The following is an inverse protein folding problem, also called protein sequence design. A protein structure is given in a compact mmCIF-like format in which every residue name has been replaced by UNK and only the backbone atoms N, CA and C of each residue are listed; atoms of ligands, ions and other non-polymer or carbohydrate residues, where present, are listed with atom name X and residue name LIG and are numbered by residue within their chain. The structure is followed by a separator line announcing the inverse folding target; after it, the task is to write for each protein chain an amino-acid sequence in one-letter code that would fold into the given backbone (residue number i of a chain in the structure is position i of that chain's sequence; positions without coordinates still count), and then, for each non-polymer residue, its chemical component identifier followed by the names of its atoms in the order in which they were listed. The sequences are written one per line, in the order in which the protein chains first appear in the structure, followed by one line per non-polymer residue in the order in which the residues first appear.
data_IF_642603856642
#
_entry.id   IF_642603856642
#
_cell.length_a   1.000
_cell.length_b   1.000
_cell.length_c   1.000
_cell.angle_alpha   90.00
_cell.angle_beta   90.00
_cell.angle_gamma   90.00
#
_symmetry.space_group_name_H-M   'P 1'
#
loop_
_entity.id
_entity.type
_entity.pdbx_description
1 polymer ?
#
# COMPACT_ATOMS: atom_id res chain seq x y z
N UNK A 1 -8.66 48.87 -14.71
CA UNK A 1 -7.15 48.01 -14.30
C UNK A 1 -7.95 46.74 -13.72
N UNK A 2 -8.15 45.57 -14.36
CA UNK A 2 -6.92 44.92 -15.01
C UNK A 2 -7.29 44.56 -16.43
N UNK A 3 -6.00 44.52 -17.35
CA UNK A 3 -6.24 43.94 -18.54
C UNK A 3 -5.42 42.91 -18.74
N UNK A 4 -5.79 42.20 -19.79
CA UNK A 4 -4.93 41.54 -20.42
C UNK A 4 -4.44 40.52 -20.15
N UNK A 5 -4.79 39.03 -20.86
CA UNK A 5 -3.59 37.67 -21.08
C UNK A 5 -3.86 37.08 -22.66
N UNK A 6 -3.50 37.65 -23.49
CA UNK A 6 -2.94 36.30 -24.65
C UNK A 6 -3.79 35.79 -25.74
N UNK A 7 -3.96 36.43 -26.76
CA UNK A 7 -3.64 36.28 -28.33
C UNK A 7 -3.35 34.95 -28.59
N UNK A 8 -4.04 34.00 -29.44
CA UNK A 8 -3.97 33.87 -30.72
C UNK A 8 -5.12 33.34 -31.56
N UNK A 9 -5.82 33.54 -32.64
CA UNK A 9 -4.83 33.43 -34.15
C UNK A 9 -5.39 31.95 -34.00
N UNK A 10 -6.30 31.47 -34.99
CA UNK A 10 -6.43 32.21 -36.47
C UNK A 10 -7.46 30.40 -36.94
N UNK A 11 -8.70 30.71 -37.60
CA UNK A 11 -8.65 30.53 -39.01
C UNK A 11 -10.16 30.64 -39.55
N UNK A 12 -10.45 31.20 -39.79
CA UNK A 12 -11.69 31.81 -40.90
C UNK A 12 -12.00 30.67 -41.89
N UNK A 13 -12.96 30.33 -42.27
CA UNK A 13 -13.52 29.81 -44.05
C UNK A 13 -15.17 29.99 -43.88
N UNK A 14 -15.04 30.84 -44.88
CA UNK A 14 -16.63 31.49 -45.57
C UNK A 14 -17.47 30.75 -46.25
N UNK A 15 -18.55 30.56 -46.40
CA UNK A 15 -19.97 30.89 -47.13
C UNK A 15 -20.10 29.42 -47.26
N UNK A 16 -21.34 29.67 -48.54
CA UNK A 16 -22.51 30.20 -48.59
C UNK A 16 -23.79 29.56 -48.90
N UNK A 17 -24.60 29.59 -48.31
CA UNK A 17 -26.00 29.26 -48.60
C UNK A 17 -26.44 29.49 -50.49
N UNK A 18 -27.37 28.58 -51.09
CA UNK A 18 -28.52 29.02 -51.08
C UNK A 18 -29.45 27.83 -51.56
N UNK A 19 -31.13 27.96 -51.01
CA UNK A 19 -32.21 27.87 -51.20
C UNK A 19 -32.54 26.96 -52.20
N UNK A 20 -33.57 26.20 -51.44
CA UNK A 20 -34.53 25.41 -51.61
C UNK A 20 -35.01 25.85 -53.45
N UNK A 21 -35.24 24.65 -53.91
CA UNK A 21 -36.27 24.07 -55.04
C UNK A 21 -36.30 23.33 -55.88
N UNK A 22 -37.24 22.23 -56.12
CA UNK A 22 -37.22 21.23 -57.31
C UNK A 22 -37.24 20.00 -56.69
N UNK A 23 -38.45 19.10 -57.48
CA UNK A 23 -39.29 18.32 -56.88
C UNK A 23 -38.55 16.92 -57.50
N UNK A 24 -38.44 15.41 -57.25
CA UNK A 24 -38.49 14.32 -58.34
C UNK A 24 -38.01 13.26 -57.24
N UNK A 25 -39.25 12.31 -56.87
CA UNK A 25 -38.99 11.24 -56.58
C UNK A 25 -38.19 9.70 -57.73
N UNK A 26 -38.34 8.85 -57.34
CA UNK A 26 -38.17 7.89 -55.86
C UNK A 26 -37.22 6.30 -56.31
N UNK A 27 -35.68 6.50 -56.09
CA UNK A 27 -34.84 5.67 -56.62
C UNK A 27 -34.15 4.93 -55.43
N UNK A 28 -33.81 5.90 -53.96
CA UNK A 28 -33.52 5.97 -53.03
C UNK A 28 -33.66 5.07 -51.96
N UNK A 29 -35.23 4.48 -52.01
CA UNK A 29 -35.78 3.60 -50.73
C UNK A 29 -35.10 2.65 -50.67
N UNK A 30 -34.34 1.64 -51.32
CA UNK A 30 -33.91 0.15 -51.16
C UNK A 30 -32.78 0.47 -50.41
N UNK A 31 -32.04 1.07 -50.67
CA UNK A 31 -30.52 0.73 -50.28
C UNK A 31 -30.23 1.20 -48.74
N UNK A 32 -31.01 2.29 -48.12
CA UNK A 32 -31.19 3.07 -46.86
C UNK A 32 -31.76 1.57 -45.68
N UNK A 33 -32.33 0.61 -45.93
CA UNK A 33 -33.14 -0.37 -45.18
C UNK A 33 -32.18 -1.28 -45.28
N UNK A 34 -30.73 -1.26 -45.98
CA UNK A 34 -29.87 -2.95 -45.80
C UNK A 34 -29.03 -2.09 -44.62
N UNK A 35 -28.76 -0.36 -44.67
CA UNK A 35 -27.97 -0.25 -43.60
C UNK A 35 -28.80 -0.13 -42.19
N UNK A 36 -29.76 -0.01 -41.79
CA UNK A 36 -30.32 0.11 -41.03
C UNK A 36 -30.59 -0.78 -39.74
N UNK A 37 -30.60 -2.29 -41.08
CA UNK A 37 -30.33 -3.38 -40.06
C UNK A 37 -29.06 -3.74 -39.56
N UNK A 38 -27.96 -3.67 -40.22
CA UNK A 38 -26.72 -3.64 -39.99
C UNK A 38 -26.08 -2.85 -39.22
N UNK A 39 -26.57 -1.46 -38.65
CA UNK A 39 -26.75 -0.29 -37.49
C UNK A 39 -27.38 -1.29 -36.22
N UNK A 40 -28.15 -1.45 -36.29
CA UNK A 40 -29.21 -2.05 -35.50
C UNK A 40 -28.69 -3.83 -34.82
N UNK A 41 -27.89 -4.43 -35.53
CA UNK A 41 -27.30 -5.52 -35.18
C UNK A 41 -25.69 -5.47 -34.50
N UNK A 42 -25.66 -3.95 -34.96
CA UNK A 42 -24.09 -4.19 -34.32
C UNK A 42 -24.13 -3.27 -32.98
N UNK A 43 -25.05 -2.08 -33.11
CA UNK A 43 -25.94 -1.72 -31.52
C UNK A 43 -26.01 -2.63 -30.31
N UNK A 44 -26.92 -3.85 -31.09
CA UNK A 44 -27.79 -5.20 -30.26
C UNK A 44 -25.86 -5.54 -29.90
N UNK A 45 -25.00 -5.90 -30.46
CA UNK A 45 -23.75 -6.90 -30.11
C UNK A 45 -23.27 -5.77 -29.56
N UNK A 46 -23.03 -4.62 -29.36
CA UNK A 46 -22.63 -3.36 -28.36
C UNK A 46 -22.86 -3.77 -26.52
N UNK A 47 -24.63 -3.83 -26.78
CA UNK A 47 -24.71 -3.74 -25.28
C UNK A 47 -24.69 -5.07 -24.33
N UNK A 48 -24.22 -6.16 -25.75
CA UNK A 48 -24.04 -7.85 -25.10
C UNK A 48 -22.66 -7.71 -24.25
N UNK A 49 -21.23 -7.12 -24.96
CA UNK A 49 -20.14 -6.74 -24.12
C UNK A 49 -20.02 -5.50 -23.13
N UNK A 50 -20.81 -4.95 -22.53
CA UNK A 50 -21.39 -3.86 -21.10
C UNK A 50 -21.68 -4.70 -20.38
N UNK A 51 -22.03 -5.83 -20.04
CA UNK A 51 -22.80 -6.49 -19.02
C UNK A 51 -21.80 -7.26 -18.24
N UNK A 52 -20.58 -7.21 -18.18
CA UNK A 52 -19.90 -8.28 -17.33
C UNK A 52 -18.79 -6.73 -16.32
N UNK A 53 -19.64 -6.85 -15.28
CA UNK A 53 -19.35 -5.81 -14.01
C UNK A 53 -18.41 -6.89 -13.14
N UNK A 54 -17.20 -6.83 -14.41
CA UNK A 54 -15.95 -7.47 -13.57
C UNK A 54 -15.54 -6.78 -12.27
N UNK A 55 -15.76 -6.61 -10.75
CA UNK A 55 -15.23 -6.10 -9.94
C UNK A 55 -14.12 -5.61 -9.92
N UNK A 56 -13.43 -5.00 -10.47
CA UNK A 56 -12.09 -4.36 -10.10
C UNK A 56 -11.44 -4.77 -9.10
N UNK A 57 -10.68 -5.81 -8.66
CA UNK A 57 -9.62 -6.28 -8.05
C UNK A 57 -8.68 -5.65 -8.41
N UNK A 58 -8.33 -4.15 -7.93
CA UNK A 58 -7.09 -3.50 -7.88
C UNK A 58 -5.91 -4.20 -6.97
N UNK A 59 -5.60 -5.19 -7.47
CA UNK A 59 -4.34 -5.78 -6.92
C UNK A 59 -3.19 -4.66 -5.83
N UNK A 60 -2.92 -3.69 -6.74
CA UNK A 60 -2.20 -2.19 -6.42
C UNK A 60 -3.04 -1.56 -5.42
N UNK A 61 -4.03 -1.96 -4.33
CA UNK A 61 -4.53 -0.95 -3.87
C UNK A 61 -4.41 -1.24 -2.45
N UNK A 62 -3.42 -0.37 -1.99
CA UNK A 62 -1.97 -0.82 -0.60
C UNK A 62 -3.13 0.35 0.28
N UNK A 63 -3.82 0.67 0.17
CA UNK A 63 -4.60 2.25 1.34
C UNK A 63 -5.34 1.30 2.57
N UNK A 64 -5.06 0.51 2.89
CA UNK A 64 -5.33 -0.32 3.78
C UNK A 64 -4.52 -1.36 4.21
N UNK A 65 -3.39 -1.14 5.02
CA UNK A 65 -1.98 -2.03 5.32
C UNK A 65 -2.15 -2.55 6.91
N UNK A 66 -3.21 -1.83 7.40
CA UNK A 66 -3.65 -2.30 8.86
C UNK A 66 -4.32 -3.79 8.66
N UNK A 67 -5.05 -4.04 7.38
CA UNK A 67 -5.31 -5.25 7.56
C UNK A 67 -4.75 -6.35 6.76
N UNK A 68 -3.49 -6.30 6.62
CA UNK A 68 -3.01 -7.37 6.11
C UNK A 68 -2.57 -8.21 7.26
N UNK A 69 -2.61 -8.08 8.45
CA UNK A 69 -2.04 -8.22 9.83
C UNK A 69 -3.19 -8.75 10.40
N UNK A 70 -4.09 -9.40 10.29
CA UNK A 70 -5.45 -10.21 11.05
C UNK A 70 -5.29 -10.43 12.15
N UNK A 71 -4.28 -11.48 12.86
CA UNK A 71 -3.95 -11.89 14.25
C UNK A 71 -3.51 -10.77 14.86
N UNK A 72 -2.57 -9.37 14.19
CA UNK A 72 -2.31 -8.36 15.26
C UNK A 72 -3.80 -7.86 15.90
N UNK A 73 -4.26 -7.70 14.65
CA UNK A 73 -5.66 -6.62 15.00
C UNK A 73 -6.67 -7.42 15.82
N UNK A 74 -6.63 -8.73 16.13
CA UNK A 74 -7.51 -9.64 16.45
C UNK A 74 -7.39 -9.51 18.32
N UNK A 75 -5.53 -9.09 19.02
CA UNK A 75 -5.28 -8.78 20.26
C UNK A 75 -5.44 -7.71 20.38
N UNK A 76 -5.62 -7.31 21.73
CA UNK A 76 -5.21 -6.34 22.57
C UNK A 76 -4.02 -5.94 22.82
N UNK A 77 -4.03 -4.39 22.20
CA UNK A 77 -2.03 -4.69 21.90
C UNK A 77 -2.00 -3.05 22.94
N UNK A 78 -1.69 -3.25 23.93
CA UNK A 78 -0.93 -1.99 24.53
C UNK A 78 0.40 -1.14 23.45
N UNK A 79 0.10 0.03 22.88
CA UNK A 79 1.38 0.82 22.35
C UNK A 79 1.55 1.90 23.63
N UNK A 80 2.81 1.52 23.53
CA UNK A 80 3.57 2.78 24.76
C UNK A 80 4.72 3.69 23.54
N UNK A 81 4.82 4.92 23.78
CA UNK A 81 6.11 5.51 22.74
C UNK A 81 6.93 6.25 23.91
N UNK A 82 8.42 5.97 24.25
CA UNK A 82 8.89 6.60 24.55
C UNK A 82 9.40 7.42 24.15
N UNK A 83 9.76 9.00 23.83
CA UNK A 83 10.23 9.43 23.14
C UNK A 83 11.05 11.13 23.97
N UNK A 84 12.02 10.87 23.18
CA UNK A 84 13.06 11.88 23.78
C UNK A 84 14.33 12.40 22.98
N UNK A 85 14.99 13.07 22.95
CA UNK A 85 16.06 13.42 21.94
C UNK A 85 17.29 11.92 22.06
N UNK A 86 18.61 11.86 21.27
CA UNK A 86 19.18 10.86 21.55
C UNK A 86 19.83 10.92 22.75
N UNK A 87 20.55 9.67 23.24
CA UNK A 87 21.11 9.67 24.92
C UNK A 87 20.53 10.12 25.66
N UNK A 88 19.10 10.50 25.56
CA UNK A 88 17.97 10.15 26.89
C UNK A 88 17.34 9.18 27.84
N UNK A 89 17.90 7.65 27.47
CA UNK A 89 17.97 6.51 28.17
C UNK A 89 16.48 6.03 27.98
N UNK A 90 16.16 6.26 26.83
CA UNK A 90 15.05 6.58 26.34
C UNK A 90 14.41 4.90 25.86
N UNK A 91 15.48 4.11 25.28
CA UNK A 91 15.47 2.71 25.26
C UNK A 91 16.18 1.87 26.36
N UNK A 92 16.76 2.47 27.38
CA UNK A 92 16.45 1.71 28.72
C UNK A 92 15.28 1.14 28.81
N UNK A 93 14.37 2.02 29.02
CA UNK A 93 13.36 1.59 29.90
C UNK A 93 12.13 0.35 29.23
N UNK A 94 12.26 0.51 27.71
CA UNK A 94 11.70 -0.05 26.91
C UNK A 94 13.06 -1.79 27.18
N UNK A 95 14.31 -1.75 26.59
CA UNK A 95 15.06 -3.20 27.37
C UNK A 95 14.68 -3.75 28.37
N UNK A 96 14.11 -2.72 29.60
CA UNK A 96 13.87 -3.40 30.89
C UNK A 96 12.69 -3.84 31.03
N UNK A 97 11.85 -3.88 30.76
CA UNK A 97 10.54 -4.23 30.09
C UNK A 97 10.53 -5.34 29.16
N UNK A 98 11.52 -5.54 28.35
CA UNK A 98 11.54 -6.86 27.58
C UNK A 98 12.25 -7.60 28.36
N UNK A 99 13.39 -7.80 28.92
CA UNK A 99 13.93 -8.25 29.64
C UNK A 99 13.66 -9.31 30.80
N UNK A 100 12.23 -7.99 31.52
CA UNK A 100 11.24 -8.92 32.28
C UNK A 100 10.16 -9.55 31.75
N UNK A 101 9.98 -9.84 30.92
CA UNK A 101 8.88 -10.40 29.95
C UNK A 101 9.41 -11.81 29.67
N UNK A 102 8.26 -12.56 29.90
CA UNK A 102 8.09 -13.93 29.23
C UNK A 102 8.53 -14.76 28.22
N UNK A 103 8.14 -13.40 27.36
CA UNK A 103 8.71 -14.01 25.46
C UNK A 103 8.86 -12.43 24.93
N UNK A 104 9.83 -12.38 24.10
CA UNK A 104 9.63 -10.50 23.84
C UNK A 104 10.50 -10.54 22.36
N UNK A 105 10.42 -9.74 21.82
CA UNK A 105 11.15 -9.52 20.42
C UNK A 105 11.40 -7.87 20.17
N UNK A 106 12.76 -7.76 20.23
CA UNK A 106 13.58 -6.52 19.62
C UNK A 106 13.74 -6.28 18.21
N UNK A 107 13.32 -4.94 17.71
CA UNK A 107 13.41 -4.92 16.28
C UNK A 107 14.55 -3.30 16.32
N UNK A 108 15.38 -4.01 15.72
CA UNK A 108 16.26 -2.18 15.04
C UNK A 108 16.62 -2.13 13.71
N UNK A 109 16.87 -1.13 13.82
CA UNK A 109 17.22 -0.76 12.30
C UNK A 109 18.67 -1.35 11.42
N UNK A 110 19.47 -1.61 12.65
CA UNK A 110 21.07 -1.70 12.31
C UNK A 110 21.26 -2.95 13.23
N UNK A 111 22.05 -3.85 12.33
CA UNK A 111 22.58 -5.13 12.96
C UNK A 111 23.60 -5.03 13.72
N UNK A 112 24.17 -4.16 14.16
CA UNK A 112 25.08 -4.07 15.37
C UNK A 112 23.93 -3.26 16.97
N UNK A 113 22.87 -3.05 17.01
CA UNK A 113 22.69 -3.10 17.52
C UNK A 113 21.12 -4.24 17.71
N UNK A 114 21.08 -4.69 17.00
CA UNK A 114 20.66 -6.26 17.29
C UNK A 114 21.24 -7.09 17.89
N UNK A 115 22.77 -7.08 17.52
CA UNK A 115 23.63 -8.00 18.24
C UNK A 115 23.84 -7.12 19.36
N UNK A 116 24.08 -5.96 19.87
CA UNK A 116 24.07 -5.29 21.46
C UNK A 116 23.07 -5.83 22.64
N UNK A 117 22.19 -5.84 21.86
CA UNK A 117 20.82 -6.01 22.53
C UNK A 117 20.85 -7.45 22.78
N UNK A 118 21.11 -8.59 21.80
CA UNK A 118 20.82 -10.11 22.14
C UNK A 118 22.04 -10.26 23.31
N UNK A 119 23.34 -9.79 23.48
CA UNK A 119 24.13 -9.99 23.74
C UNK A 119 23.85 -9.32 25.23
N UNK A 120 23.37 -8.27 25.67
CA UNK A 120 23.08 -7.69 26.72
C UNK A 120 21.65 -9.03 27.39
N UNK A 121 20.89 -9.25 26.59
CA UNK A 121 19.70 -10.36 27.40
C UNK A 121 20.35 -11.66 27.85
N UNK A 122 21.47 -12.20 26.60
CA UNK A 122 22.02 -13.44 27.53
C UNK A 122 22.99 -13.40 28.38
N UNK A 123 23.77 -12.36 28.32
CA UNK A 123 24.67 -11.47 29.61
C UNK A 123 23.58 -11.31 31.32
N UNK A 124 22.58 -11.14 30.77
CA UNK A 124 20.96 -10.94 32.03
C UNK A 124 20.54 -12.21 32.00
N UNK A 125 21.46 -13.45 32.09
CA UNK A 125 20.65 -14.77 31.77
C UNK A 125 19.32 -14.85 31.49
N UNK A 126 18.81 -13.99 30.16
CA UNK A 126 17.99 -13.99 29.46
C UNK A 126 18.15 -14.34 28.07
N UNK A 127 18.10 -15.91 27.88
CA UNK A 127 17.99 -16.33 26.71
C UNK A 127 17.63 -16.13 25.51
N UNK A 128 18.02 -15.40 24.37
CA UNK A 128 17.94 -14.54 23.10
C UNK A 128 18.65 -14.81 21.98
N UNK A 129 17.77 -14.97 21.15
CA UNK A 129 18.05 -15.20 19.55
C UNK A 129 18.95 -14.08 18.99
N UNK A 130 19.78 -13.51 18.35
CA UNK A 130 20.50 -13.13 17.29
C UNK A 130 20.32 -13.47 15.48
N UNK A 131 18.97 -12.79 15.06
CA UNK A 131 19.02 -12.47 14.04
C UNK A 131 19.01 -11.79 13.01
N UNK A 132 20.23 -11.79 11.86
CA UNK A 132 19.52 -10.60 11.46
C UNK A 132 19.54 -10.67 9.44
N UNK A 133 19.55 -10.43 8.32
CA UNK A 133 19.74 -10.65 7.03
C UNK A 133 20.92 -11.56 6.69
N UNK A 134 22.50 -11.70 7.44
CA UNK A 134 23.35 -12.02 7.41
C UNK A 134 23.69 -13.03 8.12
N UNK A 135 23.25 -13.34 9.34
CA UNK A 135 23.51 -13.71 10.55
C UNK A 135 22.58 -14.32 11.91
N UNK A 136 22.77 -15.53 11.22
CA UNK A 136 21.58 -16.26 13.11
C UNK A 136 22.16 -16.71 13.72
N UNK A 137 21.93 -16.43 15.40
CA UNK A 137 22.64 -17.40 16.50
C UNK A 137 21.51 -17.32 17.90
N UNK A 138 20.83 -19.03 17.52
CA UNK A 138 20.01 -19.80 18.14
C UNK A 138 20.63 -20.19 19.61
N UNK A 139 19.50 -19.89 20.76
CA UNK A 139 20.20 -20.42 21.54
C UNK A 139 19.13 -21.40 22.20
N UNK A 140 19.10 -22.51 22.53
CA UNK A 140 18.50 -23.12 23.15
C UNK A 140 17.19 -22.95 24.24
N UNK A 141 16.02 -23.00 23.80
CA UNK A 141 14.87 -23.03 24.70
C UNK A 141 14.78 -21.23 24.87
N UNK A 142 15.66 -20.31 24.07
CA UNK A 142 15.12 -18.99 23.80
C UNK A 142 13.41 -18.72 23.39
N UNK A 143 13.13 -17.74 24.35
CA UNK A 143 11.94 -16.90 24.66
C UNK A 143 11.96 -15.42 23.51
N UNK A 144 13.13 -14.89 23.66
CA UNK A 144 13.37 -13.73 23.15
C UNK A 144 14.17 -14.06 21.89
N UNK A 145 13.94 -12.55 21.18
CA UNK A 145 14.86 -12.32 19.74
C UNK A 145 15.44 -11.01 19.81
N UNK A 146 16.20 -10.76 19.38
CA UNK A 146 17.53 -9.81 19.22
C UNK A 146 17.39 -9.65 17.23
N UNK A 147 16.80 -8.52 16.64
CA UNK A 147 16.78 -8.99 15.21
C UNK A 147 16.91 -7.39 14.34
N UNK A 148 16.95 -7.69 13.02
CA UNK A 148 16.59 -6.13 12.36
C UNK A 148 15.51 -5.83 12.19
N UNK A 149 14.65 -4.79 12.13
CA UNK A 149 13.31 -5.11 11.39
C UNK A 149 12.88 -5.89 10.74
N UNK A 150 13.36 -5.52 9.16
CA UNK A 150 13.28 -6.01 8.31
C UNK A 150 13.24 -8.32 8.62
N UNK A 151 13.71 -8.93 9.53
CA UNK A 151 13.46 -9.97 10.10
C UNK A 151 12.85 -10.36 10.88
N UNK A 152 11.88 -9.50 11.15
CA UNK A 152 10.70 -9.75 12.37
C UNK A 152 9.31 -10.02 11.92
N UNK A 153 9.12 -11.53 12.68
CA UNK A 153 8.50 -12.35 12.89
C UNK A 153 7.38 -11.81 13.48
N UNK A 154 6.21 -12.02 12.43
CA UNK A 154 4.73 -10.84 13.24
C UNK A 154 3.88 -12.22 13.09
N UNK A 155 4.43 -12.88 13.27
CA UNK A 155 3.01 -14.19 13.65
C UNK A 155 3.11 -14.76 14.49
N UNK A 156 4.45 -14.98 15.04
CA UNK A 156 4.37 -15.04 16.59
C UNK A 156 3.42 -14.52 17.50
N UNK A 157 3.33 -14.71 18.80
CA UNK A 157 2.93 -14.34 20.16
C UNK A 157 4.43 -14.09 20.70
N UNK A 158 4.07 -12.70 21.44
CA UNK A 158 4.98 -11.87 21.98
C UNK A 158 4.57 -10.68 23.12
N UNK A 159 5.22 -10.99 24.68
CA UNK A 159 4.70 -10.84 25.61
C UNK A 159 4.96 -8.95 25.46
N UNK A 160 6.45 -9.09 24.89
CA UNK A 160 6.72 -7.60 24.84
C UNK A 160 7.53 -7.34 23.05
N UNK A 161 7.51 -6.28 23.13
CA UNK A 161 8.01 -6.13 21.64
C UNK A 161 8.66 -4.75 21.96
N UNK A 162 9.93 -4.61 21.52
CA UNK A 162 10.51 -3.43 21.31
C UNK A 162 10.75 -2.67 19.96
N UNK A 163 10.47 -1.60 19.88
CA UNK A 163 10.87 -1.50 18.19
C UNK A 163 11.30 -0.22 18.34
N UNK A 164 12.98 -0.37 17.86
CA UNK A 164 13.97 0.99 18.03
C UNK A 164 13.61 1.56 17.15
N UNK A 165 14.35 2.92 17.58
CA UNK A 165 14.47 4.07 16.32
C UNK A 165 13.91 4.34 15.56
N UNK A 166 12.20 3.97 15.74
CA UNK A 166 10.97 4.01 15.02
C UNK A 166 10.88 5.29 13.71
N UNK A 167 11.78 6.26 13.86
CA UNK A 167 11.71 7.45 12.66
C UNK A 167 12.64 6.96 11.40
N UNK A 168 13.94 5.90 11.87
CA UNK A 168 14.24 5.07 10.68
C UNK A 168 14.11 3.97 10.38
N UNK A 169 13.22 3.30 11.17
CA UNK A 169 12.29 2.13 10.71
C UNK A 169 11.07 1.98 9.08
#
# INVERSE_FOLDING_TARGET
MPSSFLLRRHLSFSGISPTFHGTMEPFHRHLELRFRILVGVCNRIRQFSSSSSTSKLDFMDLTHPHTWYPNARRKSRKVIMHVGPTNSGKTHHALKRLESSSSGIYCGPLRLLAWEVAKRLNKANVPCDMITGQEREEIDGAKHKAMTVEMADVTSDYHCAVIDEIQAC
#
